data_IF_916290953155
#
_entry.id   IF_916290953155
#
_cell.length_a   1.000
_cell.length_b   1.000
_cell.length_c   1.000
_cell.angle_alpha   90.00
_cell.angle_beta   90.00
_cell.angle_gamma   90.00
#
_symmetry.space_group_name_H-M   'P 1'
#
loop_
_entity.id
_entity.type
_entity.pdbx_description
1 polymer ?
#
# COMPACT_ATOMS: atom_id res chain seq x y z
N UNK A 1 -11.06 6.08 -21.90
CA UNK A 1 -10.94 7.02 -20.10
C UNK A 1 -11.51 5.83 -19.22
N UNK A 2 -10.18 5.37 -18.59
CA UNK A 2 -10.61 4.81 -17.51
C UNK A 2 -10.81 5.12 -16.05
N UNK A 3 -11.83 5.66 -15.68
CA UNK A 3 -11.81 6.26 -14.60
C UNK A 3 -11.22 6.31 -13.10
N UNK A 4 -10.11 6.84 -13.14
CA UNK A 4 -9.58 7.02 -11.74
C UNK A 4 -10.45 6.67 -10.63
N UNK A 5 -10.01 5.69 -10.21
CA UNK A 5 -10.91 5.36 -8.82
C UNK A 5 -10.39 6.06 -7.65
N UNK A 6 -10.84 6.55 -7.34
CA UNK A 6 -10.70 7.73 -6.14
C UNK A 6 -10.80 6.84 -4.98
N UNK A 7 -9.55 6.29 -4.34
CA UNK A 7 -9.58 5.76 -2.65
C UNK A 7 -10.09 6.66 -1.84
N UNK A 8 -10.94 6.08 -0.80
CA UNK A 8 -10.86 6.72 -0.01
C UNK A 8 -11.01 5.48 1.88
N UNK A 9 -10.15 6.02 2.50
CA UNK A 9 -10.19 5.19 3.67
C UNK A 9 -11.79 4.62 4.34
N UNK A 10 -12.57 5.53 4.40
CA UNK A 10 -13.85 5.21 4.71
C UNK A 10 -14.51 3.87 4.45
N UNK A 11 -14.10 3.75 2.84
CA UNK A 11 -14.83 2.73 2.16
C UNK A 11 -14.03 1.40 2.96
N UNK A 12 -12.51 1.06 3.10
CA UNK A 12 -11.89 0.51 3.25
C UNK A 12 -11.94 0.21 4.81
N UNK A 13 -12.28 1.21 5.65
CA UNK A 13 -12.94 1.09 7.68
C UNK A 13 -14.22 -0.06 7.37
N UNK A 14 -15.06 0.22 6.20
CA UNK A 14 -16.87 -0.29 5.75
C UNK A 14 -16.24 -2.04 5.93
N UNK A 15 -15.28 -1.82 4.52
CA UNK A 15 -15.21 -3.56 3.98
C UNK A 15 -13.94 -4.04 4.91
N UNK A 16 -14.03 -3.19 5.82
CA UNK A 16 -12.74 -3.96 6.89
C UNK A 16 -13.80 -4.61 8.48
N UNK A 17 -15.10 -3.58 8.42
CA UNK A 17 -15.57 -3.94 9.49
C UNK A 17 -15.47 -3.23 10.90
N UNK A 18 -14.63 -2.14 10.77
CA UNK A 18 -13.97 -1.59 11.58
C UNK A 18 -14.74 -0.09 11.76
N UNK A 19 -15.68 0.09 11.01
CA UNK A 19 -16.37 1.72 10.71
C UNK A 19 -16.72 2.27 12.17
N UNK A 20 -16.94 1.50 13.24
CA UNK A 20 -17.06 2.28 14.33
C UNK A 20 -16.09 2.00 15.15
N UNK A 21 -14.25 1.84 14.73
CA UNK A 21 -12.89 2.16 15.76
C UNK A 21 -13.47 3.96 15.87
N UNK A 22 -12.76 4.03 16.65
CA UNK A 22 -12.89 6.04 16.73
C UNK A 22 -12.04 6.50 16.42
N UNK A 23 -11.69 8.04 16.17
CA UNK A 23 -11.50 8.81 14.99
C UNK A 23 -9.78 8.04 15.15
N UNK A 24 -9.12 8.22 16.24
CA UNK A 24 -7.83 8.18 16.78
C UNK A 24 -7.18 6.51 16.32
N UNK A 25 -8.20 5.52 16.53
CA UNK A 25 -7.67 4.46 16.41
C UNK A 25 -7.67 3.86 14.42
N UNK A 26 -8.81 4.50 13.95
CA UNK A 26 -8.33 4.68 12.92
C UNK A 26 -7.20 5.31 11.95
N UNK A 27 -6.85 6.42 12.36
CA UNK A 27 -6.24 7.51 12.08
C UNK A 27 -4.44 6.36 12.45
N UNK A 28 -4.43 5.71 13.48
CA UNK A 28 -3.35 4.55 13.57
C UNK A 28 -3.52 3.35 12.50
N UNK A 29 -4.62 3.08 12.53
CA UNK A 29 -4.77 1.98 11.35
C UNK A 29 -4.42 2.28 10.13
N UNK A 30 -4.77 4.03 9.55
CA UNK A 30 -4.49 4.57 8.33
C UNK A 30 -3.11 4.83 8.16
N UNK A 31 -2.32 4.95 9.34
CA UNK A 31 -0.82 5.40 9.37
C UNK A 31 -0.40 3.60 8.70
N UNK A 32 -0.72 2.90 9.59
CA UNK A 32 -0.22 1.66 9.61
C UNK A 32 -0.02 1.10 8.26
N UNK A 33 -1.33 1.15 7.49
CA UNK A 33 -1.50 1.16 5.94
C UNK A 33 -0.84 1.87 5.32
N UNK A 34 -0.34 2.89 5.23
CA UNK A 34 0.57 4.16 4.44
C UNK A 34 2.08 3.17 4.95
N UNK A 35 2.43 3.12 5.93
CA UNK A 35 3.87 2.59 6.24
C UNK A 35 4.02 0.82 5.49
N UNK A 36 3.11 0.07 5.13
CA UNK A 36 3.23 -0.92 4.92
C UNK A 36 2.97 -0.74 3.43
N UNK A 37 2.45 0.40 2.42
CA UNK A 37 2.41 0.45 1.37
C UNK A 37 3.56 0.60 0.73
N UNK A 38 4.29 1.60 1.69
CA UNK A 38 5.53 2.42 0.91
C UNK A 38 6.53 1.95 1.38
N UNK A 39 7.03 0.42 2.20
CA UNK A 39 7.41 -0.48 2.45
C UNK A 39 7.35 -1.38 1.25
N UNK A 40 6.56 -1.63 1.22
CA UNK A 40 6.46 -2.34 -0.44
C UNK A 40 6.72 -1.70 -1.79
N UNK A 41 6.47 -0.47 -1.85
CA UNK A 41 6.90 0.24 -3.08
C UNK A 41 8.56 0.50 -2.90
N UNK A 42 9.54 0.85 -1.95
CA UNK A 42 10.77 1.05 -1.50
C UNK A 42 11.25 -0.59 -1.85
N UNK A 43 10.60 -1.75 -1.35
CA UNK A 43 11.16 -3.17 -1.89
C UNK A 43 11.34 -3.20 -3.37
N UNK A 44 9.84 -3.35 -4.35
CA UNK A 44 10.07 -3.25 -5.27
C UNK A 44 10.59 -2.38 -6.31
N UNK A 45 10.87 -0.86 -5.59
CA UNK A 45 11.67 -0.40 -6.35
C UNK A 45 13.56 -1.07 -6.53
N UNK A 46 13.73 -1.34 -5.24
CA UNK A 46 14.96 -1.85 -4.89
C UNK A 46 15.22 -3.07 -5.81
N UNK A 47 14.06 -4.36 -5.86
CA UNK A 47 14.20 -5.37 -6.26
C UNK A 47 14.20 -5.15 -8.27
N UNK A 48 13.42 -3.96 -8.90
CA UNK A 48 14.19 -3.54 -10.13
C UNK A 48 15.12 -2.84 -10.13
N UNK A 49 15.95 -2.71 -9.41
CA UNK A 49 17.56 -2.05 -9.75
C UNK A 49 18.75 -3.40 -9.69
N UNK A 50 19.50 -2.96 -10.62
CA UNK A 50 21.10 -3.58 -10.35
C UNK A 50 21.58 -3.64 -8.58
N UNK A 51 22.75 -3.83 -8.67
CA UNK A 51 23.46 -3.59 -7.53
C UNK A 51 24.32 -2.29 -7.08
N UNK A 52 24.80 -2.19 -8.54
CA UNK A 52 25.78 -0.69 -8.58
C UNK A 52 24.10 0.10 -8.82
N UNK A 53 23.37 0.13 -9.30
CA UNK A 53 22.20 1.34 -9.39
C UNK A 53 21.71 1.49 -8.06
N UNK A 54 21.75 0.41 -6.99
CA UNK A 54 20.88 0.77 -5.37
C UNK A 54 22.21 1.26 -5.19
N UNK A 55 23.30 1.18 -5.16
CA UNK A 55 24.36 1.87 -4.68
C UNK A 55 24.25 3.72 -5.18
N UNK A 56 23.82 3.93 -6.55
CA UNK A 56 23.50 5.30 -7.11
C UNK A 56 22.33 5.87 -6.49
N UNK A 57 21.29 5.18 -6.35
CA UNK A 57 20.14 5.08 -5.63
C UNK A 57 19.98 5.81 -4.47
N UNK A 58 20.90 4.76 -3.29
CA UNK A 58 21.27 5.41 -1.82
C UNK A 58 22.36 6.49 -1.71
N UNK A 59 22.81 7.15 -2.35
CA UNK A 59 23.56 8.08 -3.27
C UNK A 59 22.45 9.68 -3.33
N UNK A 60 21.46 9.17 -3.76
CA UNK A 60 20.18 10.41 -3.84
C UNK A 60 19.77 11.30 -2.63
N UNK A 61 19.82 12.01 -2.39
CA UNK A 61 19.39 12.95 -0.89
C UNK A 61 18.42 13.80 -1.02
N UNK A 62 17.44 13.68 -2.20
CA UNK A 62 16.84 15.12 -2.27
C UNK A 62 15.63 14.26 -3.60
N UNK A 63 14.08 13.97 -3.29
CA UNK A 63 13.01 13.54 -3.97
C UNK A 63 13.33 14.11 -5.64
N UNK A 64 13.57 15.02 -5.36
CA UNK A 64 13.73 15.67 -7.47
C UNK A 64 15.27 14.74 -8.12
N UNK A 65 16.26 14.32 -7.35
CA UNK A 65 17.24 13.55 -7.37
C UNK A 65 16.82 12.11 -7.45
N UNK A 66 15.63 11.58 -6.37
CA UNK A 66 15.10 10.23 -6.69
C UNK A 66 14.33 10.18 -8.13
N UNK A 67 12.97 11.47 -8.03
CA UNK A 67 12.28 11.27 -8.93
C UNK A 67 13.32 11.02 -10.45
N UNK A 68 14.18 12.22 -10.86
CA UNK A 68 15.14 12.20 -12.03
C UNK A 68 15.62 10.64 -12.05
N UNK A 69 16.54 9.68 -11.07
CA UNK A 69 16.86 8.71 -11.28
C UNK A 69 15.71 7.74 -11.37
N UNK A 70 14.94 7.39 -10.57
CA UNK A 70 14.04 6.23 -11.69
C UNK A 70 13.21 6.25 -13.00
N UNK A 71 13.50 7.94 -13.19
CA UNK A 71 12.87 8.34 -14.62
C UNK A 71 14.09 7.79 -15.74
N UNK A 72 15.17 7.91 -14.81
CA UNK A 72 16.18 7.66 -16.33
C UNK A 72 16.47 5.98 -15.85
N UNK A 73 15.94 5.18 -14.98
CA UNK A 73 15.94 3.58 -14.99
C UNK A 73 14.24 3.37 -15.70
N UNK A 74 13.80 4.24 -16.14
CA UNK A 74 12.10 3.57 -16.30
C UNK A 74 11.40 2.83 -15.65
N UNK A 75 11.93 3.49 -14.53
CA UNK A 75 11.06 3.00 -13.07
C UNK A 75 9.65 4.03 -12.64
N UNK A 76 7.70 3.51 -12.86
CA UNK A 76 6.89 4.67 -12.72
C UNK A 76 6.61 4.08 -11.36
N UNK A 77 7.32 4.89 -10.20
CA UNK A 77 7.04 5.28 -9.58
C UNK A 77 5.22 5.10 -8.62
N UNK A 78 4.73 6.34 -9.24
CA UNK A 78 3.71 6.18 -8.97
C UNK A 78 2.70 5.41 -9.88
N UNK A 79 2.74 4.60 -10.86
CA UNK A 79 2.28 3.44 -11.18
C UNK A 79 2.38 2.40 -10.05
N UNK A 80 3.59 1.81 -9.64
CA UNK A 80 4.06 1.02 -8.82
C UNK A 80 3.09 1.39 -7.58
N UNK A 81 2.91 2.93 -6.81
CA UNK A 81 2.59 3.07 -6.07
C UNK A 81 0.86 2.87 -6.10
N UNK A 82 0.20 3.04 -6.88
CA UNK A 82 -1.13 2.63 -7.24
C UNK A 82 -1.08 1.06 -7.09
N UNK A 83 -0.57 0.50 -8.13
CA UNK A 83 -0.90 -1.04 -8.15
C UNK A 83 -0.63 -1.88 -6.42
N UNK A 84 0.61 -1.33 -5.81
CA UNK A 84 0.92 -1.74 -4.40
C UNK A 84 -0.11 -1.88 -3.13
N UNK A 85 -1.06 -0.18 -3.34
CA UNK A 85 -2.34 -0.13 -2.60
C UNK A 85 -2.83 -0.58 -2.66
N UNK A 86 -3.75 -0.81 -4.26
CA UNK A 86 -4.53 -1.63 -4.41
C UNK A 86 -4.19 -3.29 -4.49
N UNK A 87 -2.81 -3.84 -4.64
CA UNK A 87 -2.77 -5.50 -4.23
C UNK A 87 -3.37 -5.44 -2.39
N UNK A 88 -2.34 -4.16 -1.82
CA UNK A 88 -2.56 -4.59 -0.18
C UNK A 88 -4.10 -4.14 -0.04
N UNK A 89 -4.78 -3.48 -0.28
CA UNK A 89 -6.07 -3.29 -0.15
C UNK A 89 -6.81 -4.87 -0.18
N UNK A 90 -6.79 -5.30 -1.80
CA UNK A 90 -7.41 -6.35 -1.86
C UNK A 90 -7.01 -7.56 -1.02
N UNK A 91 -5.27 -7.29 -0.49
CA UNK A 91 -5.56 -8.60 0.27
C UNK A 91 -5.95 -8.53 2.28
N UNK A 92 -6.30 -7.33 2.29
CA UNK A 92 -6.33 -6.57 3.79
C UNK A 92 -8.18 -7.50 3.56
N UNK A 93 -9.07 -7.01 2.78
CA UNK A 93 -10.13 -7.56 2.39
C UNK A 93 -10.54 -9.05 2.68
N UNK A 94 -9.65 -9.62 1.55
CA UNK A 94 -9.63 -11.01 1.69
C UNK A 94 -9.23 -11.80 2.99
N UNK A 95 -8.52 -10.97 3.46
CA UNK A 95 -7.84 -11.91 4.97
C UNK A 95 -9.19 -11.53 6.05
N UNK A 96 -9.75 -10.33 5.99
CA UNK A 96 -11.35 -9.92 6.70
C UNK A 96 -11.91 -11.01 6.71
N UNK A 97 -12.39 -11.25 5.05
CA UNK A 97 -13.56 -11.98 4.96
C UNK A 97 -13.08 -13.33 5.23
N UNK A 98 -12.16 -13.61 4.89
CA UNK A 98 -11.83 -14.99 5.79
C UNK A 98 -12.01 -15.71 7.12
N UNK A 99 -12.08 -14.21 7.94
CA UNK A 99 -12.00 -14.60 9.30
C UNK A 99 -12.94 -14.60 9.64
N UNK A 100 -13.86 -13.46 8.88
CA UNK A 100 -15.52 -13.98 9.09
C UNK A 100 -16.33 -14.71 8.90
N UNK A 101 -15.55 -15.76 7.74
CA UNK A 101 -16.61 -16.59 7.32
C UNK A 101 -16.26 -17.83 8.29
N UNK A 102 -14.83 -18.24 8.94
CA UNK A 102 -14.32 -19.05 9.89
C UNK A 102 -15.06 -18.98 11.23
N UNK A 103 -14.81 -17.20 11.71
CA UNK A 103 -15.73 -17.35 12.91
C UNK A 103 -17.69 -17.51 12.84
N UNK A 104 -17.94 -16.70 11.78
CA UNK A 104 -19.96 -17.66 11.40
C UNK A 104 -19.87 -19.17 11.75
N UNK A 105 -18.64 -19.92 10.95
CA UNK A 105 -18.63 -21.43 10.75
C UNK A 105 -18.18 -21.90 12.15
N UNK A 106 -17.81 -21.34 13.11
CA UNK A 106 -17.71 -21.58 14.49
C UNK A 106 -18.41 -21.31 16.08
N UNK A 107 -19.99 -20.60 14.82
CA UNK A 107 -20.97 -20.15 16.06
C UNK A 107 -20.81 -19.20 17.07
N UNK A 108 -19.49 -18.58 17.08
CA UNK A 108 -19.79 -17.24 17.35
C UNK A 108 -19.77 -16.46 17.37
N UNK A 109 -20.79 -15.42 17.71
CA UNK A 109 -21.41 -14.04 17.26
C UNK A 109 -21.70 -13.67 18.77
#
# INVERSE_FOLDING_TARGET
MTKQQTFSYDDLFVQLGIANLSAAEKEVFAKSIEENVEGRIMVRILNSLSDEDKTAFDACKTDAEIEAFLKAKNIDMSAIAVEEALTFREELIKDASFIEGKLSAMGKK
#
